data_IF_991459993286
#
_entry.id   IF_991459993286
#
_cell.length_a   1.000
_cell.length_b   1.000
_cell.length_c   1.000
_cell.angle_alpha   90.00
_cell.angle_beta   90.00
_cell.angle_gamma   90.00
#
_symmetry.space_group_name_H-M   'P 1'
#
loop_
_entity.id
_entity.type
_entity.pdbx_description
1 polymer ?
#
# COMPACT_ATOMS: atom_id res chain seq x y z
N UNK A 1 18.42 -2.63 -12.35
CA UNK A 1 16.81 -2.88 -12.24
C UNK A 1 16.62 -3.32 -11.18
N UNK A 2 16.05 -2.89 -9.71
CA UNK A 2 15.92 -3.05 -7.89
C UNK A 2 14.04 -3.93 -8.35
N UNK A 3 14.21 -5.20 -7.98
CA UNK A 3 12.80 -5.97 -7.87
C UNK A 3 12.41 -6.06 -6.51
N UNK A 4 11.60 -5.99 -6.26
CA UNK A 4 10.59 -6.12 -4.90
C UNK A 4 9.31 -7.07 -4.90
N UNK A 5 9.08 -7.72 -4.06
CA UNK A 5 8.21 -8.85 -3.92
C UNK A 5 6.74 -7.98 -3.16
N UNK A 6 5.95 -8.54 -3.78
CA UNK A 6 4.30 -7.52 -3.05
C UNK A 6 3.37 -8.89 -2.55
N UNK A 7 2.90 -8.11 -1.75
CA UNK A 7 1.75 -9.21 -1.21
C UNK A 7 0.43 -8.48 -1.54
N UNK A 8 -0.14 -9.11 -2.96
CA UNK A 8 -1.21 -8.32 -2.82
C UNK A 8 -2.94 -8.82 -2.68
N UNK A 9 -4.02 -8.07 -2.63
CA UNK A 9 -5.02 -8.50 -2.23
C UNK A 9 -5.79 -9.19 -3.68
N UNK A 10 -6.90 -9.94 -3.13
CA UNK A 10 -7.58 -10.48 -4.26
C UNK A 10 -8.94 -10.51 -4.51
N UNK A 11 -9.24 -10.00 -3.04
CA UNK A 11 -10.92 -9.68 -2.83
C UNK A 11 -11.35 -8.52 -3.69
N UNK A 12 -12.06 -8.49 -4.31
CA UNK A 12 -12.23 -7.01 -5.39
C UNK A 12 -12.54 -6.35 -4.21
N UNK A 13 -13.81 -6.39 -3.03
CA UNK A 13 -14.07 -5.14 -2.61
C UNK A 13 -13.17 -4.61 -1.56
N UNK A 14 -11.72 -5.40 -1.18
CA UNK A 14 -10.54 -5.34 -0.51
C UNK A 14 -9.89 -4.21 -1.54
N UNK A 15 -10.08 -4.50 -2.80
CA UNK A 15 -8.84 -3.43 -3.40
C UNK A 15 -9.84 -2.61 -3.80
N UNK A 16 -11.08 -2.17 -4.44
CA UNK A 16 -11.66 -1.43 -4.37
C UNK A 16 -11.61 -0.61 -3.25
N UNK A 17 -11.86 -0.71 -2.18
CA UNK A 17 -12.32 0.19 -0.97
C UNK A 17 -10.69 0.78 -0.82
N UNK A 18 -9.77 0.26 -0.88
CA UNK A 18 -8.54 0.47 -0.54
C UNK A 18 -7.51 1.55 -1.81
N UNK A 19 -7.87 0.90 -3.00
CA UNK A 19 -8.29 2.07 -4.51
C UNK A 19 -8.55 3.14 -4.11
N UNK A 20 -9.99 3.51 -4.24
CA UNK A 20 -11.11 4.16 -3.91
C UNK A 20 -10.79 5.14 -2.71
N UNK A 21 -10.06 4.63 -1.82
CA UNK A 21 -9.22 5.70 -0.74
C UNK A 21 -8.18 6.33 -1.04
N UNK A 22 -7.69 5.28 -1.36
CA UNK A 22 -5.89 6.34 -2.66
C UNK A 22 -6.77 7.41 -3.50
N UNK A 23 -7.12 6.98 -4.17
CA UNK A 23 -7.81 8.08 -5.24
C UNK A 23 -8.31 9.01 -4.66
N UNK A 24 -9.22 8.90 -3.70
CA UNK A 24 -10.32 10.09 -2.92
C UNK A 24 -9.37 11.07 -2.16
N UNK A 25 -8.06 10.79 -1.79
CA UNK A 25 -7.35 11.31 -0.75
C UNK A 25 -6.00 11.89 -1.51
N UNK A 26 -5.51 11.35 -2.69
CA UNK A 26 -4.75 11.58 -3.94
C UNK A 26 -5.15 12.04 -5.02
N UNK A 27 -6.45 12.67 -5.60
CA UNK A 27 -6.77 12.41 -6.78
C UNK A 27 -6.15 12.90 -7.98
N UNK A 28 -5.41 14.00 -7.78
CA UNK A 28 -4.03 14.32 -8.91
C UNK A 28 -2.95 13.32 -8.94
N UNK A 29 -2.80 12.08 -8.35
CA UNK A 29 -1.92 11.29 -8.88
C UNK A 29 -2.45 10.19 -8.98
N UNK A 30 -2.26 8.84 -10.07
CA UNK A 30 -2.95 8.04 -10.55
C UNK A 30 -1.84 6.99 -10.76
N UNK A 31 -1.93 5.92 -9.20
CA UNK A 31 -0.97 5.11 -9.27
C UNK A 31 -0.66 3.94 -10.15
N UNK A 32 -0.01 3.34 -11.23
CA UNK A 32 0.28 2.30 -11.70
C UNK A 32 0.21 0.88 -10.83
N UNK A 33 0.89 1.09 -9.39
CA UNK A 33 0.65 -0.15 -9.35
C UNK A 33 -0.64 -0.95 -8.30
N UNK A 34 -0.89 -2.02 -8.15
CA UNK A 34 -2.15 -2.38 -7.10
C UNK A 34 -1.83 -2.25 -5.79
N UNK A 35 -2.68 -1.86 -5.05
CA UNK A 35 -2.57 -2.04 -3.82
C UNK A 35 -1.86 -3.27 -3.00
N UNK A 36 -0.90 -2.71 -2.24
CA UNK A 36 -0.39 -3.85 -1.83
C UNK A 36 0.80 -3.74 -0.40
N UNK A 37 1.27 -4.76 0.41
CA UNK A 37 2.19 -4.35 0.57
C UNK A 37 3.57 -4.76 0.63
N UNK A 38 4.43 -3.84 0.45
CA UNK A 38 5.65 -4.43 -0.11
C UNK A 38 6.63 -5.38 1.27
N UNK A 39 6.96 -6.57 1.25
CA UNK A 39 6.94 -7.00 2.27
C UNK A 39 8.29 -7.88 1.51
N UNK A 40 9.55 -8.15 0.14
CA UNK A 40 10.71 -8.16 0.42
C UNK A 40 11.19 -7.17 -0.36
N UNK A 41 12.79 -6.88 -0.47
CA UNK A 41 13.14 -6.03 -1.35
C UNK A 41 14.24 -4.72 -0.72
N UNK A 42 15.17 -4.29 -1.68
CA UNK A 42 14.84 -4.39 -2.94
C UNK A 42 16.09 -5.32 -3.20
N UNK A 43 15.35 -6.46 -4.15
CA UNK A 43 16.44 -7.00 -4.97
C UNK A 43 17.35 -6.63 -6.43
N UNK A 44 18.69 -6.70 -6.18
CA UNK A 44 19.56 -6.59 -7.79
C UNK A 44 19.63 -7.64 -8.82
N UNK A 45 18.68 -8.71 -8.49
CA UNK A 45 18.46 -9.24 -9.24
C UNK A 45 16.76 -10.20 -9.08
N UNK A 46 16.50 -10.80 -10.30
CA UNK A 46 15.14 -11.71 -9.37
C UNK A 46 15.29 -12.70 -8.30
N UNK A 47 14.26 -12.39 -7.58
CA UNK A 47 14.24 -13.57 -6.79
C UNK A 47 13.75 -14.82 -7.20
N UNK A 48 14.19 -15.76 -6.64
CA UNK A 48 14.70 -17.21 -7.04
C UNK A 48 13.03 -17.58 -6.86
N UNK A 49 12.56 -18.63 -8.36
CA UNK A 49 11.39 -18.61 -7.78
C UNK A 49 11.28 -19.90 -7.20
N UNK A 50 12.04 -20.54 -7.14
CA UNK A 50 11.49 -21.86 -5.69
C UNK A 50 11.03 -21.22 -4.41
N UNK A 51 11.83 -20.46 -4.03
CA UNK A 51 11.85 -19.41 -2.85
C UNK A 51 10.42 -18.72 -2.68
N UNK A 52 10.03 -18.39 -3.90
CA UNK A 52 8.87 -17.41 -4.20
C UNK A 52 7.56 -18.39 -4.36
N UNK A 53 7.25 -19.92 -4.18
CA UNK A 53 6.54 -20.93 -4.62
C UNK A 53 6.41 -21.01 -2.85
N UNK A 54 7.16 -21.30 -2.34
CA UNK A 54 7.43 -22.06 -0.90
C UNK A 54 6.80 -20.72 0.17
N UNK A 55 7.49 -19.51 -0.02
CA UNK A 55 6.79 -18.50 0.60
C UNK A 55 5.09 -18.43 0.24
N UNK A 56 4.72 -18.25 -1.14
CA UNK A 56 3.35 -18.30 -1.46
C UNK A 56 2.64 -19.16 -0.98
N UNK A 57 3.11 -20.58 -0.69
CA UNK A 57 2.50 -21.81 0.02
C UNK A 57 1.97 -21.20 1.69
N UNK A 58 3.18 -20.65 2.24
CA UNK A 58 3.39 -20.43 3.82
C UNK A 58 2.25 -19.35 3.84
N UNK A 59 1.59 -18.43 3.04
CA UNK A 59 0.80 -17.53 3.18
C UNK A 59 -0.79 -17.75 3.29
N UNK A 60 -0.49 -19.02 2.59
CA UNK A 60 -2.04 -19.55 2.08
C UNK A 60 -2.78 -19.96 3.53
N UNK A 61 -4.38 -18.85 3.11
CA UNK A 61 -5.21 -19.24 4.25
C UNK A 61 -4.66 -18.40 5.30
N UNK A 62 -3.93 -17.64 5.55
CA UNK A 62 -2.99 -16.33 6.36
C UNK A 62 -4.10 -15.11 6.64
N UNK A 63 -4.87 -15.06 7.26
CA UNK A 63 -5.11 -14.05 7.49
C UNK A 63 -4.23 -12.44 7.47
N UNK A 64 -4.57 -11.56 6.60
CA UNK A 64 -4.13 -10.19 7.15
C UNK A 64 -5.39 -9.15 7.33
N UNK A 65 -5.01 -8.41 8.80
CA UNK A 65 -5.53 -7.45 9.12
C UNK A 65 -5.21 -6.15 8.71
N UNK A 66 -5.81 -5.08 8.22
CA UNK A 66 -5.77 -3.71 7.77
C UNK A 66 -6.51 -3.20 9.00
N UNK A 67 -5.64 -2.54 9.71
CA UNK A 67 -6.29 -1.41 11.45
C UNK A 67 -5.11 -0.77 11.29
N UNK A 68 -5.32 0.10 11.83
CA UNK A 68 -4.67 1.54 12.06
C UNK A 68 -3.63 2.44 10.78
N UNK A 69 -2.94 3.59 11.26
CA UNK A 69 -2.58 4.61 10.76
C UNK A 69 -1.35 4.50 11.07
N UNK A 70 -0.33 4.99 10.23
CA UNK A 70 0.80 5.71 10.37
C UNK A 70 1.30 6.67 9.25
N UNK A 71 2.47 7.28 9.25
CA UNK A 71 3.20 7.90 8.47
C UNK A 71 4.41 7.74 8.88
N UNK A 72 5.68 7.96 7.55
CA UNK A 72 6.74 7.99 8.12
C UNK A 72 7.69 9.11 7.03
N UNK A 73 9.06 9.68 7.47
CA UNK A 73 9.27 10.77 6.06
C UNK A 73 10.20 9.30 5.52
N UNK A 74 10.45 9.83 4.33
CA UNK A 74 11.88 9.33 3.36
C UNK A 74 12.30 10.20 2.28
N UNK A 75 13.70 9.84 2.38
CA UNK A 75 14.44 10.97 1.67
C UNK A 75 14.46 12.16 2.00
N UNK A 76 14.91 13.10 0.88
CA UNK A 76 14.61 14.40 0.99
C UNK A 76 13.32 15.28 1.30
N UNK A 77 12.80 14.76 2.40
CA UNK A 77 11.18 15.44 2.69
C UNK A 77 9.97 15.05 2.11
N UNK A 78 9.99 13.54 1.92
CA UNK A 78 8.94 13.28 1.11
C UNK A 78 8.21 12.45 2.42
N UNK A 79 6.72 12.47 2.68
CA UNK A 79 6.06 11.66 3.86
C UNK A 79 5.14 10.66 2.76
N UNK A 80 5.25 9.45 3.58
CA UNK A 80 4.27 8.22 3.12
C UNK A 80 3.21 8.14 4.20
N UNK A 81 2.02 8.36 4.45
CA UNK A 81 0.78 7.98 4.78
C UNK A 81 0.62 7.01 4.44
N UNK A 82 0.20 5.66 5.36
CA UNK A 82 -0.05 4.09 5.27
C UNK A 82 -1.42 3.36 6.52
N UNK A 83 -1.73 2.67 5.85
CA UNK A 83 -2.89 1.93 6.91
C UNK A 83 -2.00 0.66 7.12
N UNK A 84 -1.61 0.03 8.64
CA UNK A 84 -0.57 -1.40 9.12
C UNK A 84 -1.53 -2.28 8.57
N UNK A 85 -0.48 -2.97 8.29
CA UNK A 85 -1.28 -4.44 7.81
C UNK A 85 -0.45 -5.85 8.92
N UNK A 86 -1.25 -6.31 9.98
CA UNK A 86 -0.70 -7.11 10.79
C UNK A 86 -1.16 -8.49 10.38
N UNK A 87 -0.19 -9.34 10.37
CA UNK A 87 -0.46 -11.22 10.10
C UNK A 87 0.93 -11.82 10.62
N UNK A 88 0.55 -12.82 11.59
CA UNK A 88 2.24 -13.36 11.76
C UNK A 88 2.52 -13.93 10.84
N UNK A 89 2.36 -13.79 9.62
CA UNK A 89 3.17 -14.49 8.30
C UNK A 89 4.29 -13.46 7.65
N UNK A 90 3.99 -12.26 8.08
CA UNK A 90 4.64 -10.78 7.68
C UNK A 90 6.54 -11.42 8.35
N UNK A 91 6.91 -11.94 9.40
CA UNK A 91 7.82 -12.35 9.91
C UNK A 91 8.46 -12.90 8.90
N UNK A 92 8.22 -14.05 8.76
CA UNK A 92 8.76 -15.00 7.39
C UNK A 92 8.91 -14.40 6.19
N UNK A 93 7.87 -13.14 5.80
CA UNK A 93 8.10 -13.12 4.59
C UNK A 93 9.07 -11.60 4.83
N UNK A 94 9.62 -11.08 5.63
CA UNK A 94 10.27 -9.54 5.73
C UNK A 94 11.54 -10.11 5.71
N UNK A 95 11.93 -9.35 4.39
CA UNK A 95 13.22 -8.84 3.91
C UNK A 95 13.55 -7.89 3.19
N UNK A 96 13.76 -6.60 4.02
CA UNK A 96 14.24 -5.51 3.60
C UNK A 96 15.73 -4.57 3.88
N UNK A 97 16.77 -5.33 2.99
CA UNK A 97 18.01 -4.64 3.39
C UNK A 97 18.86 -3.62 3.54
N UNK A 98 17.47 -2.44 3.59
CA UNK A 98 17.68 -1.27 3.21
C UNK A 98 16.50 -0.36 4.51
N UNK A 99 15.81 -1.59 5.09
CA UNK A 99 15.68 -1.32 6.19
C UNK A 99 15.20 -2.55 7.31
N UNK A 100 17.01 -2.66 8.14
CA UNK A 100 16.96 -3.53 8.80
C UNK A 100 16.33 -3.45 10.10
N UNK A 101 15.33 -4.15 10.44
CA UNK A 101 14.81 -4.39 11.62
C UNK A 101 14.57 -5.34 12.32
N UNK A 102 14.66 -5.08 13.68
CA UNK A 102 14.06 -6.70 14.63
C UNK A 102 13.07 -7.01 14.01
N UNK A 103 12.77 -8.91 13.59
CA UNK A 103 11.71 -9.24 13.30
C UNK A 103 9.89 -8.72 14.19
N UNK A 104 10.63 -8.28 15.75
CA UNK A 104 9.11 -7.59 16.29
C UNK A 104 8.98 -6.61 15.68
N UNK A 105 10.08 -5.38 14.94
CA UNK A 105 9.95 -4.03 15.05
C UNK A 105 9.49 -3.84 13.17
N UNK A 106 9.19 -4.76 12.84
CA UNK A 106 8.86 -4.74 11.42
C UNK A 106 7.55 -4.04 11.35
N UNK A 107 6.86 -3.16 10.29
CA UNK A 107 5.85 -2.07 9.90
C UNK A 107 5.62 -2.46 8.53
N UNK A 108 4.72 -3.20 8.35
CA UNK A 108 4.00 -3.83 7.04
C UNK A 108 2.30 -3.24 6.96
N UNK A 109 2.92 -2.96 5.45
CA UNK A 109 1.89 -1.46 5.45
C UNK A 109 1.16 -1.21 4.02
N UNK A 110 0.38 -0.34 3.82
CA UNK A 110 -0.36 -0.20 2.88
C UNK A 110 -0.39 1.48 2.36
N UNK A 111 0.03 1.92 1.76
CA UNK A 111 0.90 3.13 1.70
C UNK A 111 -0.58 3.50 0.88
N UNK A 112 -0.94 4.76 1.28
CA UNK A 112 -2.49 5.23 0.84
C UNK A 112 -2.40 6.76 0.16
N UNK A 113 -1.27 6.99 0.34
CA UNK A 113 -0.91 9.23 -0.26
C UNK A 113 0.62 9.04 0.62
N UNK A 114 0.98 9.70 -0.50
CA UNK A 114 2.19 10.44 -0.48
C UNK A 114 2.84 12.09 -0.82
N UNK A 115 3.55 12.63 -0.55
CA UNK A 115 3.46 13.94 -0.33
C UNK A 115 4.76 14.40 0.00
N UNK A 116 5.25 15.62 -0.52
CA UNK A 116 6.12 16.15 0.36
C UNK A 116 6.20 17.43 1.08
N UNK A 117 5.14 17.71 1.27
CA UNK A 117 3.97 18.79 2.43
C UNK A 117 3.96 18.11 3.51
N UNK A 118 4.49 18.13 4.74
CA UNK A 118 4.54 17.31 6.00
C UNK A 118 3.15 17.88 6.72
N UNK A 119 2.59 19.16 6.15
CA UNK A 119 0.75 19.79 6.85
C UNK A 119 -0.29 18.60 5.98
N UNK A 120 0.42 18.21 4.75
CA UNK A 120 -0.68 17.40 4.07
C UNK A 120 -0.77 15.90 4.82
N UNK A 121 0.41 15.47 5.13
CA UNK A 121 0.66 13.98 5.00
C UNK A 121 0.13 13.96 6.75
N UNK A 122 0.39 14.95 7.72
CA UNK A 122 -0.34 14.84 8.70
C UNK A 122 -1.74 14.87 9.05
N UNK A 123 -2.11 15.53 7.98
CA UNK A 123 -4.28 16.27 7.65
C UNK A 123 -4.71 14.54 7.27
N UNK A 124 -4.02 14.01 6.78
CA UNK A 124 -4.32 12.66 6.49
C UNK A 124 -3.80 11.77 6.61
N UNK A 125 -2.86 11.55 7.69
CA UNK A 125 -2.70 10.91 8.93
C UNK A 125 -3.68 11.15 10.05
N UNK A 126 -4.00 12.29 10.71
CA UNK A 126 -4.90 12.50 11.46
C UNK A 126 -6.65 11.99 11.23
N UNK A 127 -6.48 12.28 9.87
CA UNK A 127 -8.06 11.47 9.17
C UNK A 127 -8.32 10.29 9.18
N UNK A 128 -6.89 9.32 8.72
CA UNK A 128 -7.17 7.95 8.71
C UNK A 128 -7.44 7.26 10.26
N UNK A 129 -6.58 8.04 11.03
CA UNK A 129 -6.48 7.85 12.67
C UNK A 129 -8.04 7.91 12.98
N UNK A 130 -8.54 9.01 13.18
CA UNK A 130 -10.15 8.93 13.06
C UNK A 130 -11.22 7.82 12.40
N UNK A 131 -10.95 7.86 10.94
CA UNK A 131 -11.03 6.77 10.76
C UNK A 131 -11.71 5.08 10.86
N UNK A 132 -12.54 4.57 11.10
CA UNK A 132 -12.65 3.40 11.68
C UNK A 132 -13.12 2.42 10.30
N UNK A 133 -11.59 2.04 10.07
CA UNK A 133 -11.53 1.57 9.09
C UNK A 133 -10.78 -0.56 9.18
N UNK A 134 -11.60 -1.59 9.35
CA UNK A 134 -10.87 -2.51 9.18
C UNK A 134 -11.11 -3.34 8.41
N UNK A 135 -10.17 -4.06 7.91
CA UNK A 135 -10.54 -5.29 7.12
C UNK A 135 -9.74 -6.82 7.40
N UNK A 136 -10.15 -7.25 7.35
CA UNK A 136 -9.76 -9.13 7.44
C UNK A 136 -9.51 -9.26 6.09
N UNK A 137 -8.76 -9.85 5.41
CA UNK A 137 -8.69 -10.67 4.48
C UNK A 137 -7.56 -12.31 4.12
N UNK A 138 -8.11 -12.82 3.50
CA UNK A 138 -7.55 -14.51 3.60
C UNK A 138 -6.73 -14.50 1.98
N UNK A 139 -7.80 -13.72 1.02
CA UNK A 139 -7.36 -13.88 -0.29
C UNK A 139 -6.19 -12.76 -0.55
N UNK A 140 -4.79 -13.56 -0.62
CA UNK A 140 -3.44 -12.74 -0.81
C UNK A 140 -2.74 -13.44 -2.01
N UNK A 141 -1.90 -12.85 -2.54
CA UNK A 141 -0.93 -13.53 -3.27
C UNK A 141 0.75 -12.79 -3.49
N UNK A 142 1.35 -13.29 -3.71
CA UNK A 142 2.99 -12.83 -4.06
C UNK A 142 2.82 -12.44 -5.07
N UNK A 143 3.47 -11.18 -5.44
CA UNK A 143 3.71 -10.56 -7.05
C UNK A 143 5.20 -9.92 -6.71
N UNK A 144 5.89 -10.32 -7.89
CA UNK A 144 7.39 -9.62 -8.31
C UNK A 144 7.02 -7.89 -9.02
N UNK A 145 7.58 -7.13 -8.59
CA UNK A 145 7.22 -5.72 -8.94
C UNK A 145 8.77 -5.27 -9.18
N UNK A 146 9.47 -4.78 -10.72
CA UNK A 146 10.42 -4.50 -11.02
C UNK A 146 10.20 -2.70 -11.17
N UNK A 147 10.84 -2.03 -10.81
CA UNK A 147 11.01 -0.66 -10.73
C UNK A 147 11.32 -0.40 -12.52
N UNK A 148 11.01 0.68 -12.92
CA UNK A 148 11.31 1.14 -14.36
C UNK A 148 10.28 -0.02 -15.43
N UNK A 149 10.26 -0.94 -15.07
CA UNK A 149 9.64 -2.06 -16.19
C UNK A 149 8.25 -1.68 -16.49
N UNK A 150 7.48 -0.83 -15.32
CA UNK A 150 6.19 -0.46 -14.85
C UNK A 150 5.56 0.40 -15.88
N UNK A 151 6.16 0.77 -16.91
CA UNK A 151 4.77 2.20 -18.06
C UNK A 151 3.96 0.70 -19.16
N UNK A 152 4.16 -0.27 -18.91
CA UNK A 152 3.36 -1.62 -20.08
C UNK A 152 3.06 -2.50 -19.51
N UNK A 153 3.34 -3.39 -18.38
CA UNK A 153 2.82 -5.06 -17.89
C UNK A 153 2.31 -5.09 -16.19
N UNK A 154 2.54 -4.20 -15.77
CA UNK A 154 2.16 -4.47 -14.18
C UNK A 154 3.13 -5.49 -13.42
N UNK A 155 2.63 -6.26 -12.63
CA UNK A 155 3.41 -6.62 -11.42
C UNK A 155 3.33 -8.80 -12.09
N UNK A 156 4.04 -9.13 -11.94
CA UNK A 156 4.28 -10.82 -12.21
C UNK A 156 3.77 -11.48 -11.12
N UNK A 157 2.63 -12.40 -11.03
CA UNK A 157 2.20 -12.99 -10.36
C UNK A 157 3.12 -14.26 -9.28
N UNK A 158 2.95 -14.64 -8.60
CA UNK A 158 3.78 -15.85 -8.51
C UNK A 158 2.43 -17.54 -8.16
N UNK A 159 2.78 -17.96 -8.96
CA UNK A 159 2.01 -19.04 -8.21
C UNK A 159 0.57 -19.29 -8.68
N UNK A 160 -0.08 -19.15 -9.37
CA UNK A 160 -2.07 -18.62 -9.48
C UNK A 160 -2.11 -19.95 -9.45
N UNK A 161 -2.86 -20.29 -8.21
CA UNK A 161 -4.06 -20.81 -7.65
C UNK A 161 -4.96 -20.56 -7.20
N UNK A 162 -6.14 -20.44 -7.05
CA UNK A 162 -7.80 -19.97 -7.11
C UNK A 162 -7.06 -20.18 -5.23
N UNK A 163 -8.12 -19.29 -4.46
CA UNK A 163 -8.12 -19.31 -3.08
C UNK A 163 -8.86 -20.43 -2.80
N UNK A 164 -8.64 -21.40 -1.71
CA UNK A 164 -9.23 -22.24 -1.02
C UNK A 164 -10.84 -21.88 -1.48
N UNK A 165 -11.74 -22.60 -1.51
CA UNK A 165 -12.75 -21.49 -1.05
C UNK A 165 -13.75 -21.66 0.02
N UNK A 166 -12.57 -22.33 0.78
CA UNK A 166 -14.13 -23.07 1.97
C UNK A 166 -13.97 -22.97 3.01
N UNK A 167 -14.20 -22.09 3.73
CA UNK A 167 -14.27 -21.61 4.92
C UNK A 167 -14.17 -20.07 5.16
N UNK A 168 -12.84 -19.63 4.82
CA UNK A 168 -12.66 -17.91 5.29
C UNK A 168 -13.04 -17.03 4.59
N UNK A 169 -13.38 -15.66 4.97
CA UNK A 169 -14.76 -15.13 3.71
C UNK A 169 -13.76 -13.58 4.65
N UNK A 170 -13.29 -12.90 3.53
CA UNK A 170 -12.81 -11.58 3.41
C UNK A 170 -13.74 -10.38 4.20
N UNK A 171 -13.54 -9.43 5.39
CA UNK A 171 -14.01 -8.88 5.38
C UNK A 171 -14.20 -7.28 5.86
N UNK A 172 -14.45 -6.37 4.75
CA UNK A 172 -14.59 -4.77 5.05
C UNK A 172 -15.57 -4.16 6.19
N UNK A 173 -14.78 -3.35 6.58
CA UNK A 173 -16.07 -2.72 7.95
C UNK A 173 -15.38 -1.57 7.57
N UNK A 174 -15.94 0.11 7.55
CA UNK A 174 -15.38 1.28 7.59
C UNK A 174 -16.88 1.64 7.39
N UNK A 175 -16.82 2.84 8.05
CA UNK A 175 -17.91 4.05 8.46
C UNK A 175 -18.14 4.56 6.45
N UNK A 176 -19.35 5.06 6.48
CA UNK A 176 -20.01 4.93 5.33
C UNK A 176 -19.53 6.31 5.01
N UNK A 177 -19.31 6.84 5.70
CA UNK A 177 -19.22 8.65 5.40
C UNK A 177 -17.54 8.84 4.96
N UNK A 178 -16.80 7.42 5.03
CA UNK A 178 -14.93 7.80 5.29
C UNK A 178 -14.55 7.75 3.96
N UNK A 179 -15.65 7.56 3.42
CA UNK A 179 -15.07 7.62 1.64
C UNK A 179 -15.41 8.83 1.16
N UNK A 180 -16.81 9.34 1.13
CA UNK A 180 -17.14 10.93 1.23
C UNK A 180 -15.78 12.04 1.82
N UNK A 181 -16.02 11.87 3.29
CA UNK A 181 -15.05 12.95 3.71
C UNK A 181 -13.68 12.68 3.14
N UNK A 182 -13.17 11.26 2.75
CA UNK A 182 -11.51 11.04 2.30
C UNK A 182 -11.56 12.08 1.08
N UNK A 183 -12.58 12.04 -0.22
CA UNK A 183 -12.99 12.77 -1.25
C UNK A 183 -12.73 14.57 -1.01
N UNK A 184 -13.47 15.08 0.52
CA UNK A 184 -13.87 16.35 0.50
C UNK A 184 -12.06 16.71 0.46
N UNK A 185 -11.18 16.09 1.90
CA UNK A 185 -10.02 16.18 2.25
C UNK A 185 -9.17 16.30 0.98
N UNK A 186 -9.14 15.36 0.23
CA UNK A 186 -8.36 15.26 -0.98
C UNK A 186 -8.53 16.34 -2.16
N UNK A 187 -9.86 16.77 -2.14
CA UNK A 187 -10.55 18.39 -2.75
C UNK A 187 -9.39 19.59 -2.20
N UNK A 188 -9.29 19.35 -0.94
CA UNK A 188 -8.69 21.01 -0.52
C UNK A 188 -7.11 20.47 -0.33
N UNK A 189 -6.55 19.64 -0.23
CA UNK A 189 -5.20 18.90 -0.94
C UNK A 189 -4.72 19.44 -2.16
N UNK A 190 -5.80 19.14 -2.90
CA UNK A 190 -5.71 19.28 -4.58
C UNK A 190 -5.24 21.01 -4.35
N UNK A 191 -6.28 21.76 -3.97
CA UNK A 191 -6.49 23.40 -4.09
C UNK A 191 -5.25 23.74 -3.46
N UNK A 192 -4.90 22.85 -2.06
CA UNK A 192 -3.60 23.54 -1.05
C UNK A 192 -2.41 23.74 -1.94
N UNK A 193 -2.33 22.46 -2.94
CA UNK A 193 -1.35 22.17 -3.96
C UNK A 193 -1.41 23.32 -4.66
N UNK A 194 -2.28 23.75 -5.49
CA UNK A 194 -2.17 23.86 -6.38
C UNK A 194 -2.05 25.89 -6.46
N UNK A 195 -2.38 26.26 -5.05
CA UNK A 195 -1.45 27.84 -5.13
C UNK A 195 -0.28 27.72 -4.27
N UNK A 196 0.16 26.34 -3.75
CA UNK A 196 1.74 26.77 -3.62
C UNK A 196 2.05 26.15 -4.46
N UNK A 197 2.29 25.94 -5.92
CA UNK A 197 2.78 26.25 -7.78
C UNK A 197 3.03 27.41 -7.63
N UNK A 198 4.81 27.82 -7.68
CA UNK A 198 5.12 28.92 -8.18
C UNK A 198 4.45 29.80 -9.41
N UNK A 199 3.60 30.83 -9.02
CA UNK A 199 3.04 31.54 -10.25
C UNK A 199 4.31 31.88 -11.26
N UNK A 200 3.65 31.39 -12.72
CA UNK A 200 4.64 31.50 -14.09
C UNK A 200 5.23 32.70 -13.96
N UNK A 201 6.04 33.58 -13.80
CA UNK A 201 7.40 34.63 -14.01
C UNK A 201 6.71 35.26 -15.24
N UNK A 202 5.75 35.88 -15.08
CA UNK A 202 5.09 36.81 -16.83
C UNK A 202 6.47 37.24 -17.40
N UNK A 203 6.86 37.17 -18.21
CA UNK A 203 7.91 37.90 -18.49
C UNK A 203 7.21 39.07 -19.17
N UNK A 204 8.39 39.72 -18.50
CA UNK A 204 8.95 41.21 -18.19
C UNK A 204 9.11 41.71 -19.89
#
# INVERSE_FOLDING_TARGET
MAHFVFLEFLDPRVTEVLEELRSALQPWKRSRSPMHVTVRGPYQSLPENNLLLQLSDGIRGQGVRIIGSGYFSYGKGEFAVFLRAESAVFRELWWKPDFPVKPDDIEPHVTVFESNDRTSAQLVYNFLRAARISILTYSVQLSVYSTGQQDLFGTKKVGVRPPNSDWRRDIVAIDDDTLPAARELGQRLLARREAAKPKPSGDA
#
